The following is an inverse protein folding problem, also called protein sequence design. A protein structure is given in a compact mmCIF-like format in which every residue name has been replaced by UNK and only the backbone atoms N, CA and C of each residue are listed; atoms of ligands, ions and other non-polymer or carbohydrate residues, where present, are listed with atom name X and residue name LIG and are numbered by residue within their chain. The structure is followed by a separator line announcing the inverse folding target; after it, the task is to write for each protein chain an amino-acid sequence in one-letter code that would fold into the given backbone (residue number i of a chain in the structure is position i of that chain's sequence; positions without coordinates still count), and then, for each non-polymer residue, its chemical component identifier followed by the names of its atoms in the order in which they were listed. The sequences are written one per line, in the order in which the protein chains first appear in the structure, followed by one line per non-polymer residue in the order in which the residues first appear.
data_IF_952489644364
#
_entry.id   IF_952489644364
#
_cell.length_a   1.000
_cell.length_b   1.000
_cell.length_c   1.000
_cell.angle_alpha   90.00
_cell.angle_beta   90.00
_cell.angle_gamma   90.00
#
_symmetry.space_group_name_H-M   'P 1'
#
loop_
_entity.id
_entity.type
_entity.pdbx_description
1 polymer ?
#
# COMPACT_ATOMS: atom_id res chain seq x y z
N UNK A 1 21.90 -43.17 -18.39
CA UNK A 1 22.41 -42.25 -17.44
C UNK A 1 21.89 -40.85 -17.40
N UNK A 2 20.84 -41.07 -16.40
CA UNK A 2 19.80 -39.86 -16.41
C UNK A 2 20.18 -39.48 -14.59
N UNK A 3 20.54 -38.32 -14.31
CA UNK A 3 21.03 -37.68 -13.02
C UNK A 3 19.65 -36.87 -13.72
N UNK A 4 18.56 -36.45 -12.81
CA UNK A 4 17.55 -35.83 -12.57
C UNK A 4 18.40 -34.97 -11.57
N UNK A 5 18.67 -33.78 -12.17
CA UNK A 5 19.02 -32.34 -11.45
C UNK A 5 17.59 -31.61 -10.85
N UNK A 6 17.54 -32.08 -9.30
CA UNK A 6 16.61 -31.49 -8.21
C UNK A 6 17.06 -30.12 -8.17
N UNK A 7 16.40 -29.45 -8.87
CA UNK A 7 16.74 -28.01 -8.12
C UNK A 7 15.94 -27.41 -6.90
N UNK A 8 16.65 -28.27 -5.72
CA UNK A 8 16.51 -27.30 -4.33
C UNK A 8 17.00 -26.42 -4.15
N UNK A 9 15.98 -25.49 -4.53
CA UNK A 9 17.01 -23.97 -4.90
C UNK A 9 16.83 -23.73 -3.17
N UNK A 10 18.27 -23.64 -2.76
CA UNK A 10 18.83 -23.60 -1.13
C UNK A 10 18.83 -21.72 -1.09
N UNK A 11 17.21 -21.41 -1.00
CA UNK A 11 17.83 -20.24 0.36
C UNK A 11 18.47 -20.06 1.56
N UNK A 12 19.55 -19.93 1.60
CA UNK A 12 20.28 -19.52 2.58
C UNK A 12 19.86 -18.46 3.45
N UNK A 13 19.79 -18.42 4.65
CA UNK A 13 19.58 -17.39 5.65
C UNK A 13 20.73 -15.62 5.20
N UNK A 14 21.55 -15.78 4.33
CA UNK A 14 22.39 -14.83 3.73
C UNK A 14 21.83 -14.15 2.41
N UNK A 15 20.95 -14.86 1.73
CA UNK A 15 20.35 -14.06 0.75
C UNK A 15 18.90 -13.27 1.14
N UNK A 16 18.64 -14.26 2.07
CA UNK A 16 17.09 -13.31 2.59
C UNK A 16 17.84 -11.99 3.07
N UNK A 17 18.62 -12.21 3.99
CA UNK A 17 19.10 -10.86 4.33
C UNK A 17 19.63 -10.12 3.39
N UNK A 18 20.53 -10.45 2.36
CA UNK A 18 20.90 -9.85 1.19
C UNK A 18 20.10 -8.86 0.19
N UNK A 19 18.39 -9.68 0.12
CA UNK A 19 17.52 -9.08 -0.24
C UNK A 19 16.48 -8.06 0.50
N UNK A 20 16.97 -8.15 2.07
CA UNK A 20 16.07 -7.35 3.06
C UNK A 20 16.84 -6.29 2.74
N UNK A 21 18.54 -6.49 2.66
CA UNK A 21 19.17 -4.92 2.47
C UNK A 21 18.86 -4.57 1.29
N UNK A 22 18.82 -5.15 -0.04
CA UNK A 22 18.54 -4.41 -0.88
C UNK A 22 16.76 -4.19 -1.61
N UNK A 23 15.93 -4.42 -0.40
CA UNK A 23 14.57 -4.00 -0.39
C UNK A 23 14.46 -2.36 0.34
N UNK A 24 14.59 -1.31 -0.92
CA UNK A 24 15.01 0.37 0.04
C UNK A 24 13.36 0.12 0.61
N UNK A 25 13.55 -0.13 1.92
CA UNK A 25 12.49 0.05 2.82
C UNK A 25 12.11 1.44 2.76
N UNK A 26 10.96 2.26 2.30
CA UNK A 26 10.73 3.43 1.92
C UNK A 26 9.60 4.18 3.21
N UNK A 27 9.94 4.42 3.88
CA UNK A 27 9.11 5.02 5.65
C UNK A 27 7.98 5.23 4.81
N UNK A 28 6.97 4.77 5.29
CA UNK A 28 5.71 4.72 5.29
C UNK A 28 5.05 5.46 6.11
N UNK A 29 4.65 6.73 6.01
CA UNK A 29 4.17 8.00 6.44
C UNK A 29 2.35 8.05 6.39
N UNK A 30 1.75 8.08 7.95
CA UNK A 30 0.41 8.24 7.86
C UNK A 30 -0.06 9.56 7.44
N UNK A 31 -0.87 8.92 6.46
CA UNK A 31 -2.25 10.08 5.55
C UNK A 31 -3.13 10.66 6.92
N UNK A 32 -3.69 9.17 7.06
CA UNK A 32 -5.10 10.01 7.76
C UNK A 32 -5.46 8.40 8.01
N UNK A 33 -5.93 8.47 9.26
CA UNK A 33 -6.64 7.61 10.05
C UNK A 33 -8.02 7.87 10.79
N UNK A 34 -9.25 6.75 10.37
CA UNK A 34 -10.77 6.96 10.81
C UNK A 34 -10.80 5.52 11.37
N UNK A 35 -12.08 5.50 11.85
CA UNK A 35 -13.00 4.48 11.92
C UNK A 35 -12.82 3.28 11.25
N UNK A 36 -12.58 3.63 9.80
CA UNK A 36 -13.07 2.65 8.48
C UNK A 36 -11.99 2.60 7.64
N UNK A 37 -11.26 3.84 8.04
CA UNK A 37 -10.63 3.94 6.70
C UNK A 37 -8.91 4.37 7.21
N UNK A 38 -7.87 4.18 6.71
CA UNK A 38 -6.25 4.30 6.63
C UNK A 38 -6.05 4.66 5.57
N UNK A 39 -4.73 5.58 5.76
CA UNK A 39 -4.19 5.95 4.12
C UNK A 39 -2.93 5.97 4.81
N UNK A 40 -2.03 6.09 3.84
CA UNK A 40 -0.56 5.95 4.28
C UNK A 40 0.04 6.50 2.47
N UNK A 41 1.45 6.86 3.04
CA UNK A 41 2.75 7.29 1.64
C UNK A 41 3.44 6.74 1.87
N UNK A 42 4.40 6.47 0.91
CA UNK A 42 5.99 6.34 0.74
C UNK A 42 6.48 6.88 -0.51
N UNK A 43 7.42 7.73 -0.17
CA UNK A 43 8.58 8.57 -0.97
C UNK A 43 9.40 7.51 -1.98
N UNK A 44 9.00 7.29 -3.28
CA UNK A 44 10.07 6.43 -4.04
C UNK A 44 11.29 7.18 -4.76
N UNK A 45 11.77 8.43 -4.08
CA UNK A 45 12.66 9.20 -4.90
C UNK A 45 12.01 9.92 -6.03
N UNK A 46 10.94 9.42 -7.06
CA UNK A 46 10.79 10.63 -7.85
C UNK A 46 9.10 10.36 -7.94
N UNK A 47 8.73 9.96 -7.62
CA UNK A 47 7.35 9.90 -6.86
C UNK A 47 6.60 9.68 -5.94
N UNK A 48 5.67 10.04 -5.34
CA UNK A 48 5.10 9.46 -3.62
C UNK A 48 4.01 8.27 -3.93
N UNK A 49 3.87 7.43 -3.70
CA UNK A 49 2.53 6.27 -3.70
C UNK A 49 1.82 6.25 -2.44
N UNK A 50 0.78 6.48 -2.40
CA UNK A 50 -0.10 6.35 -1.71
C UNK A 50 -1.33 5.29 -1.64
N UNK A 51 -1.48 4.85 -0.61
CA UNK A 51 -2.30 3.45 -0.04
C UNK A 51 -3.46 3.92 0.36
N UNK A 52 -4.87 3.63 0.36
CA UNK A 52 -6.24 3.78 0.76
C UNK A 52 -6.54 2.44 1.34
N UNK A 53 -6.97 2.31 2.56
CA UNK A 53 -7.50 0.58 3.31
C UNK A 53 -8.78 1.33 3.47
N UNK A 54 -9.35 0.20 3.59
CA UNK A 54 -11.01 -0.35 4.17
C UNK A 54 -11.07 -0.85 4.69
N UNK A 55 -11.25 -1.11 6.44
CA UNK A 55 -11.53 -2.30 7.50
C UNK A 55 -10.24 -3.13 6.89
N UNK A 56 -8.90 -3.21 7.21
CA UNK A 56 -7.88 -3.37 6.93
C UNK A 56 -7.43 -4.01 5.08
N UNK A 57 -8.39 -4.10 4.60
CA UNK A 57 -8.53 -4.72 3.20
C UNK A 57 -8.06 -3.02 2.48
N UNK A 58 -6.66 -3.60 1.22
CA UNK A 58 -6.59 -2.58 0.34
C UNK A 58 -7.96 -2.13 -0.34
N UNK A 59 -8.06 -0.47 -0.25
CA UNK A 59 -9.15 0.01 -1.52
C UNK A 59 -8.63 0.63 -2.50
N UNK A 60 -7.54 1.28 -2.24
CA UNK A 60 -6.87 1.69 -3.42
C UNK A 60 -5.90 2.06 -3.45
N UNK A 61 -4.74 2.40 -4.22
CA UNK A 61 -3.42 2.63 -4.82
C UNK A 61 -3.84 3.62 -6.05
N UNK A 62 -2.63 4.76 -5.68
CA UNK A 62 -2.31 6.10 -6.67
C UNK A 62 -1.47 6.17 -5.83
N UNK A 63 -0.65 7.55 -6.80
CA UNK A 63 0.49 8.51 -6.72
C UNK A 63 0.44 9.84 -7.08
N UNK A 64 1.20 10.99 -6.21
CA UNK A 64 1.86 11.98 -6.40
C UNK A 64 2.97 12.36 -6.58
N UNK A 65 3.03 14.05 -7.10
CA UNK A 65 4.08 14.00 -7.09
C UNK A 65 5.20 15.04 -5.87
N UNK A 66 4.39 15.32 -4.43
CA UNK A 66 4.80 15.65 -3.36
C UNK A 66 3.94 15.21 -2.54
N UNK A 67 4.32 14.65 -0.63
CA UNK A 67 3.37 14.44 0.14
C UNK A 67 1.96 15.52 0.08
N UNK A 68 2.19 16.57 0.13
CA UNK A 68 1.29 17.88 0.22
C UNK A 68 -0.13 16.90 -0.69
N UNK A 69 0.52 17.45 -2.17
CA UNK A 69 -0.38 16.93 -3.30
C UNK A 69 -1.30 14.97 -2.95
N UNK A 70 0.10 14.69 -2.15
CA UNK A 70 -1.03 12.77 -1.62
C UNK A 70 -1.89 13.30 -0.42
N UNK A 71 -1.41 14.24 0.32
CA UNK A 71 -2.43 14.51 1.41
C UNK A 71 -3.80 15.08 0.43
N UNK A 72 -3.74 15.99 0.09
CA UNK A 72 -4.90 16.35 -0.99
C UNK A 72 -5.73 15.46 -1.71
N UNK A 73 -4.76 14.61 -2.49
CA UNK A 73 -5.81 13.49 -3.66
C UNK A 73 -6.39 12.21 -2.45
N UNK A 74 -5.59 11.69 -1.58
CA UNK A 74 -6.31 11.14 -0.55
C UNK A 74 -7.71 11.67 0.30
N UNK A 75 -7.47 12.65 0.69
CA UNK A 75 -8.79 13.90 1.22
C UNK A 75 -9.61 13.75 0.47
N UNK A 76 -9.57 13.86 -1.10
CA UNK A 76 -10.85 13.65 -1.98
C UNK A 76 -11.09 12.40 -2.29
N UNK A 77 -10.50 11.38 -2.59
CA UNK A 77 -10.76 10.10 -2.56
C UNK A 77 -11.56 9.68 -1.47
N UNK A 78 -11.27 9.80 -0.20
CA UNK A 78 -11.93 9.55 1.40
C UNK A 78 -13.36 10.59 1.71
N UNK A 79 -12.95 11.35 1.05
CA UNK A 79 -14.56 12.44 0.79
C UNK A 79 -15.78 11.77 0.09
N UNK A 80 -15.06 11.63 -1.37
CA UNK A 80 -16.22 10.03 -2.24
C UNK A 80 -16.50 9.45 -1.21
N UNK A 81 -15.59 8.22 -0.90
CA UNK A 81 -15.90 6.61 -0.29
C UNK A 81 -16.70 7.02 1.14
N UNK A 82 -16.29 8.10 1.50
CA UNK A 82 -17.32 8.72 3.11
C UNK A 82 -18.76 8.83 2.54
N UNK A 83 -19.18 9.40 1.37
CA UNK A 83 -20.50 9.53 1.07
C UNK A 83 -20.88 8.63 0.21
N UNK A 84 -20.53 7.61 -0.53
CA UNK A 84 -20.86 6.04 -0.80
C UNK A 84 -21.48 5.46 0.30
N UNK A 85 -20.41 5.42 1.33
CA UNK A 85 -21.47 5.00 2.23
C UNK A 85 -22.34 5.52 3.04
N UNK A 86 -22.17 6.49 3.11
CA UNK A 86 -23.37 6.85 3.88
C UNK A 86 -24.93 6.91 2.68
N UNK A 87 -24.63 6.92 1.53
CA UNK A 87 -25.94 6.56 1.15
C UNK A 87 -25.73 5.16 1.08
N UNK A 88 -25.37 3.90 1.31
CA UNK A 88 -25.60 2.63 1.53
C UNK A 88 -26.26 2.40 2.57
N UNK A 89 -25.90 2.73 3.99
CA UNK A 89 -26.40 3.13 5.03
C UNK A 89 -27.77 3.78 5.27
N UNK A 90 -27.86 4.91 4.32
CA UNK A 90 -29.49 5.46 4.44
C UNK A 90 -30.09 4.15 2.78
N UNK A 91 -29.70 3.46 2.54
CA UNK A 91 -30.67 2.62 1.44
C UNK A 91 -29.72 1.19 1.42
N UNK A 92 -30.08 0.20 2.72
CA UNK A 92 -29.72 -1.05 2.95
C UNK A 92 -30.59 -2.30 1.85
N UNK A 93 -29.97 -2.76 0.78
CA UNK A 93 -30.49 -3.74 -0.26
C UNK A 93 -30.93 -4.78 0.46
#
# INVERSE_FOLDING_TARGET
MNANIDEETDFSPSVEKGLLEKLEVFERIELQRSANYSAYTEDLGFMWRWQIFRDSELAQHGCSLSLESSREAVRHVLVYFQGIDKNRKNNPV
#
